data_IF_084538675410
#
_entry.id   IF_084538675410
#
_cell.length_a   1.000
_cell.length_b   1.000
_cell.length_c   1.000
_cell.angle_alpha   90.00
_cell.angle_beta   90.00
_cell.angle_gamma   90.00
#
_symmetry.space_group_name_H-M   'P 1'
#
loop_
_entity.id
_entity.type
_entity.pdbx_description
1 polymer ?
#
# COMPACT_ATOMS: atom_id res chain seq x y z
N UNK A 1 7.31 9.25 -20.30
CA UNK A 1 8.00 9.05 -18.99
C UNK A 1 6.45 9.19 -18.37
N UNK A 2 5.42 7.95 -17.44
CA UNK A 2 4.84 7.80 -17.46
C UNK A 2 4.39 8.39 -15.93
N UNK A 3 3.12 8.97 -15.51
CA UNK A 3 3.44 10.55 -14.57
C UNK A 3 2.32 9.71 -13.67
N UNK A 4 2.21 9.41 -12.65
CA UNK A 4 1.13 8.16 -11.35
C UNK A 4 0.95 9.24 -10.75
N UNK A 5 -0.50 10.12 -10.66
CA UNK A 5 -0.46 11.42 -9.84
C UNK A 5 -0.48 10.92 -8.00
N UNK A 6 -1.17 9.91 -7.99
CA UNK A 6 -1.06 9.67 -6.93
C UNK A 6 0.47 9.04 -5.92
N UNK A 7 0.70 8.16 -7.02
CA UNK A 7 2.40 7.43 -6.33
C UNK A 7 3.58 8.37 -5.90
N UNK A 8 3.45 10.04 -6.04
CA UNK A 8 4.24 10.81 -5.92
C UNK A 8 4.56 11.88 -4.84
N UNK A 9 2.76 11.60 -4.40
CA UNK A 9 2.95 13.19 -3.52
C UNK A 9 2.84 12.35 -1.99
N UNK A 10 3.12 11.32 -1.48
CA UNK A 10 3.62 10.78 -0.25
C UNK A 10 4.14 9.25 0.06
N UNK A 11 4.29 8.48 -0.74
CA UNK A 11 4.59 7.20 -1.23
C UNK A 11 5.98 6.84 -0.02
N UNK A 12 5.69 5.63 1.10
CA UNK A 12 6.17 5.62 2.15
C UNK A 12 7.53 4.38 1.47
N UNK A 13 6.50 3.40 1.52
CA UNK A 13 6.89 1.98 0.69
C UNK A 13 6.51 1.55 0.15
N UNK A 14 6.83 0.78 -0.95
CA UNK A 14 6.47 -0.14 -2.07
C UNK A 14 7.22 -1.53 -2.02
N UNK A 15 6.25 -2.20 -2.94
CA UNK A 15 7.40 -3.94 -3.28
C UNK A 15 6.16 -4.16 -4.54
N UNK A 16 7.29 -5.09 -4.71
CA UNK A 16 6.94 -5.82 -6.69
C UNK A 16 6.06 -7.15 -6.38
N UNK A 17 5.56 -7.53 -6.78
CA UNK A 17 4.82 -8.58 -6.69
C UNK A 17 4.11 -9.28 -7.95
N UNK A 18 4.71 -9.91 -9.15
CA UNK A 18 4.18 -10.32 -10.18
C UNK A 18 4.57 -9.25 -11.12
N UNK A 19 3.93 -8.81 -12.22
CA UNK A 19 3.81 -7.36 -12.38
C UNK A 19 3.16 -6.07 -11.82
N UNK A 20 3.16 -5.97 -10.96
CA UNK A 20 2.22 -5.14 -9.90
C UNK A 20 3.43 -4.69 -9.13
N UNK A 21 3.34 -2.80 -9.55
CA UNK A 21 4.06 -2.39 -8.02
C UNK A 21 2.86 -2.11 -7.13
N UNK A 22 3.11 -2.38 -5.78
CA UNK A 22 2.47 -1.79 -4.88
C UNK A 22 3.36 -1.15 -3.98
N UNK A 23 2.20 0.03 -3.87
CA UNK A 23 2.76 1.15 -3.24
C UNK A 23 2.19 1.77 -1.68
N UNK A 24 2.41 1.83 -0.56
CA UNK A 24 1.56 2.60 0.57
C UNK A 24 1.52 4.01 0.50
N UNK A 25 0.55 4.85 0.55
CA UNK A 25 0.17 6.44 0.66
C UNK A 25 -0.23 7.17 1.74
N UNK A 26 0.44 8.54 1.63
CA UNK A 26 -0.76 8.85 2.76
C UNK A 26 -1.02 10.23 2.55
N UNK A 27 -2.78 9.78 2.32
CA UNK A 27 -3.54 11.62 1.56
C UNK A 27 -4.38 11.64 2.43
N UNK A 28 -4.26 12.63 4.10
CA UNK A 28 -5.65 12.51 5.00
C UNK A 28 -5.57 11.30 5.65
N UNK A 29 -5.93 9.69 4.67
CA UNK A 29 -5.28 8.73 5.32
C UNK A 29 -4.56 7.96 4.69
N UNK A 30 -4.18 6.37 5.39
CA UNK A 30 -3.63 5.93 4.64
C UNK A 30 -4.28 4.70 3.64
N UNK A 31 -3.74 4.37 2.28
CA UNK A 31 -4.14 4.18 1.19
C UNK A 31 -2.87 3.12 0.70
N UNK A 32 -3.12 2.32 0.17
CA UNK A 32 -2.69 1.07 -0.91
C UNK A 32 -3.28 1.18 -2.00
N UNK A 33 -2.16 1.35 -2.60
CA UNK A 33 -2.65 1.46 -4.33
C UNK A 33 -1.65 0.52 -5.26
N UNK A 34 -1.61 -0.10 -6.49
CA UNK A 34 -0.96 -0.64 -6.85
C UNK A 34 -0.49 -0.44 -8.44
N UNK A 35 0.53 -0.38 -9.38
CA UNK A 35 0.52 -0.08 -10.39
C UNK A 35 0.64 -1.34 -11.11
N UNK A 36 -0.16 -1.50 -12.66
CA UNK A 36 -0.05 -2.67 -13.48
C UNK A 36 1.26 -2.33 -14.35
N UNK A 37 2.29 -3.21 -14.26
CA UNK A 37 3.91 -3.25 -14.61
C UNK A 37 3.37 -2.80 -16.16
N UNK A 38 2.93 -3.65 -16.94
CA UNK A 38 2.75 -4.32 -18.61
C UNK A 38 1.70 -3.13 -18.79
N UNK A 39 0.73 -2.67 -18.50
CA UNK A 39 0.04 -1.35 -19.15
C UNK A 39 0.47 0.10 -18.16
N UNK A 40 0.78 -0.09 -17.41
CA UNK A 40 1.17 1.65 -17.08
C UNK A 40 0.26 2.15 -15.97
N UNK A 41 -1.08 1.23 -15.98
CA UNK A 41 -2.45 1.75 -15.50
C UNK A 41 -2.12 1.38 -14.06
N UNK A 42 -2.82 2.92 -12.95
CA UNK A 42 -3.04 2.89 -11.73
C UNK A 42 -4.67 1.65 -11.40
N UNK A 43 -4.18 1.20 -10.19
CA UNK A 43 -5.52 0.31 -10.07
C UNK A 43 -5.96 1.32 -8.73
N UNK A 44 -7.35 1.65 -9.03
CA UNK A 44 -8.06 1.99 -7.56
C UNK A 44 -7.56 1.62 -5.76
N UNK A 45 -7.39 2.86 -5.55
CA UNK A 45 -6.63 2.54 -3.89
C UNK A 45 -7.33 2.21 -2.92
N UNK A 46 -7.08 1.63 -2.20
CA UNK A 46 -7.78 1.07 -0.79
C UNK A 46 -7.35 1.57 0.57
N UNK A 47 -8.21 2.06 0.93
CA UNK A 47 -8.31 2.55 1.98
C UNK A 47 -7.83 1.94 3.42
N UNK A 48 -6.97 1.92 4.15
CA UNK A 48 -6.50 0.99 5.31
C UNK A 48 -7.60 1.72 6.58
N UNK A 49 -7.93 0.82 7.48
CA UNK A 49 -8.48 1.25 8.38
C UNK A 49 -7.84 0.99 9.46
N UNK A 50 -7.45 1.73 10.51
CA UNK A 50 -6.20 1.89 11.28
C UNK A 50 -6.44 2.83 12.98
N UNK A 51 -6.09 2.03 13.48
CA UNK A 51 -6.08 2.78 15.23
C UNK A 51 -5.02 4.03 15.11
N UNK A 52 -6.07 5.50 14.74
CA UNK A 52 -5.60 6.87 14.94
C UNK A 52 -4.60 7.14 15.78
N UNK A 53 -3.54 7.54 15.68
CA UNK A 53 -2.26 8.49 16.32
C UNK A 53 -1.72 9.28 15.45
N UNK A 54 -0.82 10.40 16.47
CA UNK A 54 -0.38 11.38 16.19
C UNK A 54 0.99 10.99 15.60
N UNK A 55 1.43 10.32 15.39
CA UNK A 55 2.64 9.36 14.75
C UNK A 55 2.70 7.94 14.35
N UNK A 56 1.09 7.86 13.49
CA UNK A 56 0.81 6.96 12.80
C UNK A 56 2.02 6.74 11.34
N UNK A 57 2.35 5.96 10.66
CA UNK A 57 3.08 5.67 9.23
C UNK A 57 2.96 4.11 8.63
N UNK A 58 2.86 4.03 7.44
CA UNK A 58 2.69 2.41 6.95
C UNK A 58 4.53 2.44 7.08
N UNK A 59 4.66 1.57 7.53
CA UNK A 59 6.21 0.76 8.15
C UNK A 59 6.68 -0.01 7.35
N UNK A 60 5.44 -0.76 6.46
CA UNK A 60 6.25 -1.77 5.68
C UNK A 60 5.19 -2.53 4.82
N UNK A 61 5.11 -3.05 3.82
CA UNK A 61 4.21 -3.34 2.72
C UNK A 61 5.24 -5.00 2.15
N UNK A 62 4.60 -6.26 1.98
CA UNK A 62 4.99 -7.25 1.59
C UNK A 62 3.54 -8.11 0.88
N UNK A 63 4.09 -9.08 -0.11
CA UNK A 63 3.43 -9.89 -0.72
C UNK A 63 3.56 -11.36 0.01
N UNK A 64 2.57 -12.37 0.38
CA UNK A 64 2.76 -13.55 0.73
C UNK A 64 1.57 -14.22 0.23
N UNK A 65 1.79 -15.17 -0.24
CA UNK A 65 0.47 -16.41 -0.68
C UNK A 65 -0.94 -15.85 -1.06
N UNK A 66 -0.64 -15.03 -2.14
CA UNK A 66 -1.76 -13.77 -2.97
C UNK A 66 -2.66 -12.85 -2.01
N UNK A 67 -1.47 -12.54 -0.58
CA UNK A 67 -2.27 -11.41 0.26
C UNK A 67 -1.09 -10.29 0.50
N UNK A 68 -1.61 -9.39 0.04
CA UNK A 68 -0.68 -8.31 1.08
C UNK A 68 -0.99 -7.81 1.93
N UNK A 69 0.42 -7.86 2.83
CA UNK A 69 0.29 -7.49 3.93
C UNK A 69 0.85 -5.96 4.28
N UNK A 70 -0.17 -4.98 5.54
CA UNK A 70 0.88 -3.93 5.32
C UNK A 70 0.64 -3.41 7.12
N UNK A 71 1.87 -3.07 7.41
CA UNK A 71 2.07 -3.02 8.10
C UNK A 71 1.96 -1.16 9.00
N UNK A 72 1.31 -1.11 9.68
CA UNK A 72 0.90 0.16 10.17
C UNK A 72 1.59 0.59 11.36
N UNK A 73 2.88 1.38 11.89
CA UNK A 73 3.45 1.54 13.01
C UNK A 73 2.35 2.67 14.00
N UNK A 74 2.44 2.32 14.72
CA UNK A 74 1.49 2.95 15.55
C UNK A 74 1.96 3.98 16.92
N UNK A 75 1.36 4.32 17.83
CA UNK A 75 2.60 5.74 18.65
C UNK A 75 3.30 4.24 20.02
N UNK A 76 4.48 3.86 19.77
CA UNK A 76 5.20 3.57 21.01
C UNK A 76 5.39 1.94 20.80
N UNK A 77 5.93 1.32 20.06
CA UNK A 77 6.10 -0.52 19.74
C UNK A 77 5.24 -1.11 19.33
N UNK A 78 3.77 -0.33 18.89
CA UNK A 78 2.50 -1.24 18.57
C UNK A 78 2.23 -1.48 17.08
N UNK A 79 2.21 -2.06 16.65
CA UNK A 79 1.65 -2.18 14.59
C UNK A 79 0.44 -2.73 14.54
N UNK A 80 -0.61 -1.92 13.64
CA UNK A 80 -1.56 -2.87 13.21
C UNK A 80 -1.44 -3.42 12.06
N UNK A 81 -1.43 -4.75 11.79
CA UNK A 81 -1.24 -5.55 10.13
C UNK A 81 -2.52 -5.58 9.44
N UNK A 82 -2.60 -5.05 8.27
CA UNK A 82 -3.50 -5.46 7.47
C UNK A 82 -3.05 -6.65 6.79
N UNK A 83 -4.77 -7.45 6.06
CA UNK A 83 -4.20 -8.21 4.93
C UNK A 83 -5.17 -7.95 3.90
N UNK A 84 -4.81 -7.75 2.79
CA UNK A 84 -5.51 -7.69 1.57
C UNK A 84 -5.08 -8.62 0.70
N UNK A 85 -6.98 -9.56 0.48
CA UNK A 85 -6.30 -10.62 -0.76
C UNK A 85 -6.42 -9.71 -2.17
N UNK A 86 -5.66 -9.90 -3.02
CA UNK A 86 -5.04 -10.09 -4.22
C UNK A 86 -5.97 -10.99 -4.94
N UNK A 87 -7.11 -10.07 -5.83
CA UNK A 87 -7.45 -11.34 -6.46
C UNK A 87 -6.41 -11.73 -7.77
N UNK A 88 -6.06 -13.07 -7.51
CA UNK A 88 -4.98 -13.75 -8.53
C UNK A 88 -5.80 -14.68 -9.61
N UNK A 89 -6.75 -14.33 -9.79
CA UNK A 89 -8.16 -14.59 -10.71
C UNK A 89 -8.48 -13.58 -11.99
N UNK A 90 -7.43 -13.41 -12.59
CA UNK A 90 -7.69 -12.73 -14.12
C UNK A 90 -5.97 -13.06 -14.76
#
# INVERSE_FOLDING_TARGET
MYKFPGYNTSTYVTTVYKDYLFYGTLNYYFYVGAIDLRTHEMLPEVKIDYTPGNLNRISSIGVHEGQLYVEIQTELDHSDIHVLDLDEDE
#
